data_IF_238730667105
#
_entry.id   IF_238730667105
#
_cell.length_a   1.000
_cell.length_b   1.000
_cell.length_c   1.000
_cell.angle_alpha   90.00
_cell.angle_beta   90.00
_cell.angle_gamma   90.00
#
_symmetry.space_group_name_H-M   'P 1'
#
loop_
_entity.id
_entity.type
_entity.pdbx_description
1 polymer ?
#
# COMPACT_ATOMS: atom_id res chain seq x y z
N UNK A 1 -39.46 -5.58 -9.22
CA UNK A 1 -38.42 -6.90 -9.04
C UNK A 1 -36.72 -6.90 -9.46
N UNK A 2 -37.04 -6.71 -10.74
CA UNK A 2 -35.92 -6.14 -11.81
C UNK A 2 -34.32 -5.17 -11.62
N UNK A 3 -34.94 -4.20 -10.45
CA UNK A 3 -33.92 -3.16 -9.99
C UNK A 3 -33.37 -4.08 -8.85
N UNK A 4 -33.78 -4.90 -7.71
CA UNK A 4 -32.77 -5.60 -6.95
C UNK A 4 -31.68 -6.78 -7.23
N UNK A 5 -31.85 -7.34 -8.70
CA UNK A 5 -31.12 -8.05 -9.05
C UNK A 5 -29.83 -7.52 -9.67
N UNK A 6 -30.26 -6.05 -10.75
CA UNK A 6 -28.91 -5.22 -10.97
C UNK A 6 -28.04 -4.87 -9.86
N UNK A 7 -28.30 -4.37 -8.77
CA UNK A 7 -27.86 -4.15 -7.63
C UNK A 7 -27.15 -5.07 -7.34
N UNK A 8 -27.79 -6.15 -7.10
CA UNK A 8 -26.80 -7.31 -6.71
C UNK A 8 -25.69 -8.03 -7.42
N UNK A 9 -26.41 -7.75 -8.61
CA UNK A 9 -24.91 -7.89 -9.83
C UNK A 9 -23.70 -6.78 -9.96
N UNK A 10 -24.37 -5.41 -9.29
CA UNK A 10 -23.15 -4.35 -9.28
C UNK A 10 -22.22 -5.11 -8.11
N UNK A 11 -22.66 -5.31 -6.64
CA UNK A 11 -22.17 -5.62 -5.34
C UNK A 11 -21.20 -6.74 -5.50
N UNK A 12 -21.48 -7.98 -6.07
CA UNK A 12 -20.75 -8.99 -6.64
C UNK A 12 -19.65 -8.68 -7.65
N UNK A 13 -19.88 -8.07 -8.60
CA UNK A 13 -18.92 -7.11 -9.40
C UNK A 13 -17.52 -6.26 -8.55
N UNK A 14 -17.92 -5.53 -7.98
CA UNK A 14 -17.27 -4.78 -6.78
C UNK A 14 -16.39 -5.59 -6.06
N UNK A 15 -16.97 -6.54 -5.59
CA UNK A 15 -16.07 -7.42 -4.56
C UNK A 15 -14.85 -8.45 -5.22
N UNK A 16 -15.40 -8.54 -6.38
CA UNK A 16 -14.41 -9.36 -6.96
C UNK A 16 -13.04 -8.31 -8.11
N UNK A 17 -13.34 -7.50 -7.71
CA UNK A 17 -12.78 -6.53 -8.70
C UNK A 17 -11.79 -6.26 -6.95
N UNK A 18 -12.21 -5.71 -6.10
CA UNK A 18 -11.45 -5.14 -4.60
C UNK A 18 -10.42 -6.41 -4.58
N UNK A 19 -11.08 -7.81 -5.04
CA UNK A 19 -10.69 -9.29 -4.53
C UNK A 19 -9.31 -8.97 -5.10
N UNK A 20 -9.51 -8.80 -6.15
CA UNK A 20 -8.37 -8.69 -7.95
C UNK A 20 -7.02 -7.79 -7.53
N UNK A 21 -7.48 -5.94 -7.07
CA UNK A 21 -6.77 -5.25 -6.52
C UNK A 21 -5.78 -5.86 -5.28
N UNK A 22 -7.04 -6.39 -4.39
CA UNK A 22 -5.68 -6.55 -2.95
C UNK A 22 -4.97 -7.81 -3.78
N UNK A 23 -5.04 -8.49 -3.93
CA UNK A 23 -4.21 -9.55 -4.37
C UNK A 23 -2.98 -9.04 -5.54
N UNK A 24 -3.15 -8.34 -6.33
CA UNK A 24 -2.46 -7.93 -7.40
C UNK A 24 -1.65 -6.76 -6.37
N UNK A 25 -1.73 -6.23 -5.31
CA UNK A 25 -0.71 -5.06 -4.06
C UNK A 25 -0.72 -6.10 -3.41
N UNK A 26 -1.01 -7.47 -2.95
CA UNK A 26 -0.10 -8.10 -1.68
C UNK A 26 0.62 -8.25 -2.82
N UNK A 27 0.61 -9.26 -4.24
CA UNK A 27 1.80 -9.28 -5.08
C UNK A 27 2.86 -9.01 -4.99
N UNK A 28 2.86 -7.41 -5.31
CA UNK A 28 3.88 -6.08 -5.75
C UNK A 28 4.53 -6.23 -3.70
N UNK A 29 3.28 -6.15 -2.84
CA UNK A 29 4.27 -5.66 -1.97
C UNK A 29 5.35 -7.29 -1.20
N UNK A 30 4.96 -8.31 -2.18
CA UNK A 30 5.93 -9.73 -2.00
C UNK A 30 7.08 -9.55 -2.53
N UNK A 31 7.05 -8.70 -3.56
CA UNK A 31 8.02 -8.50 -4.64
C UNK A 31 8.84 -7.17 -4.26
N UNK A 32 8.51 -6.10 -3.67
CA UNK A 32 8.88 -5.12 -2.98
C UNK A 32 9.57 -5.48 -1.51
N UNK A 33 9.36 -6.44 -0.97
CA UNK A 33 9.88 -7.29 0.12
C UNK A 33 10.94 -7.85 0.12
N UNK A 34 10.67 -8.27 -1.04
CA UNK A 34 12.11 -9.12 -1.64
C UNK A 34 13.26 -8.20 -1.49
N UNK A 35 12.97 -7.08 -2.94
CA UNK A 35 14.02 -5.90 -2.74
C UNK A 35 14.46 -5.36 -1.74
N UNK A 36 14.23 -5.26 -0.49
CA UNK A 36 14.24 -4.61 0.97
C UNK A 36 15.24 -5.43 1.72
N UNK A 37 15.05 -6.77 1.63
CA UNK A 37 16.21 -7.78 1.98
C UNK A 37 17.46 -8.36 0.91
N UNK A 38 17.13 -8.18 -0.33
CA UNK A 38 18.04 -8.82 -1.39
C UNK A 38 18.96 -7.35 -1.94
N UNK A 39 18.30 -6.65 -1.50
CA UNK A 39 19.01 -4.99 -3.07
C UNK A 39 20.40 -4.67 -2.14
N UNK A 40 21.30 -4.96 -3.67
CA UNK A 40 22.46 -4.97 -3.46
C UNK A 40 22.77 -3.49 -3.14
N UNK A 41 22.44 -2.61 -3.83
CA UNK A 41 22.58 -1.01 -3.47
C UNK A 41 21.64 0.08 -1.98
N UNK A 42 22.03 0.55 -1.20
CA UNK A 42 21.69 1.07 -0.23
C UNK A 42 20.05 2.28 -0.69
N UNK A 43 20.76 2.73 -2.15
CA UNK A 43 18.99 3.35 -2.59
C UNK A 43 17.92 2.78 -2.80
N UNK A 44 18.59 1.01 -3.28
CA UNK A 44 17.43 0.37 -3.97
C UNK A 44 16.58 0.18 -2.61
N UNK A 45 16.85 -0.19 -1.71
CA UNK A 45 16.44 -0.72 -0.54
C UNK A 45 15.66 1.02 0.08
N UNK A 46 16.00 1.81 0.18
CA UNK A 46 15.38 3.15 0.72
C UNK A 46 14.27 3.27 -0.37
N UNK A 47 14.50 3.02 -1.51
CA UNK A 47 13.48 3.03 -2.45
C UNK A 47 12.00 2.08 -2.71
N UNK A 48 12.72 0.34 -2.15
CA UNK A 48 11.43 -0.38 -1.80
C UNK A 48 10.94 0.03 -0.64
N UNK A 49 11.63 0.27 0.61
CA UNK A 49 11.27 0.44 2.03
C UNK A 49 9.95 2.13 1.41
N UNK A 50 10.19 3.32 0.73
CA UNK A 50 8.79 4.00 0.51
C UNK A 50 7.56 3.39 -0.61
N UNK A 51 8.15 2.70 -1.67
CA UNK A 51 7.12 1.71 -2.06
C UNK A 51 6.06 0.51 -1.44
N UNK A 52 6.79 0.29 -0.60
CA UNK A 52 6.48 -0.57 0.54
C UNK A 52 5.12 0.29 1.48
N UNK A 53 5.58 1.46 1.96
CA UNK A 53 4.67 2.24 2.81
C UNK A 53 3.46 2.91 1.79
N UNK A 54 3.62 3.52 0.37
CA UNK A 54 2.65 3.90 -0.75
C UNK A 54 1.54 2.32 -0.53
N UNK A 55 2.56 0.72 -0.91
CA UNK A 55 1.31 0.12 -0.77
C UNK A 55 0.73 -0.67 0.18
N UNK A 56 1.25 -0.11 1.69
CA UNK A 56 0.34 -0.63 2.11
C UNK A 56 -0.77 0.55 2.69
N UNK A 57 -0.68 1.78 2.16
CA UNK A 57 -1.37 2.65 2.19
C UNK A 57 -2.60 2.51 1.60
N UNK A 58 -2.04 2.46 0.35
CA UNK A 58 -3.44 1.95 -1.14
C UNK A 58 -4.38 0.72 -0.92
N UNK A 59 -3.42 -0.43 -0.10
CA UNK A 59 -4.60 -1.29 0.31
C UNK A 59 -5.17 -1.10 1.72
N UNK A 60 -4.92 -0.42 2.26
CA UNK A 60 -6.36 0.07 3.58
C UNK A 60 -6.96 1.99 2.63
N UNK A 61 -6.75 1.88 1.65
CA UNK A 61 -7.72 2.90 0.81
C UNK A 61 -8.81 1.66 0.28
N UNK A 62 -8.50 1.04 -0.26
CA UNK A 62 -9.19 -0.15 -1.15
C UNK A 62 -10.06 -0.99 -0.03
N UNK A 63 -9.20 -1.35 1.01
CA UNK A 63 -10.15 -2.13 1.98
C UNK A 63 -11.38 -0.82 2.65
N UNK A 64 -11.20 0.33 2.46
CA UNK A 64 -12.50 1.27 3.26
C UNK A 64 -13.62 1.00 2.66
N UNK A 65 -13.38 1.03 0.93
CA UNK A 65 -14.25 0.65 0.40
C UNK A 65 -15.35 -0.64 0.64
N UNK A 66 -14.21 -2.05 1.19
CA UNK A 66 -15.01 -3.05 1.59
C UNK A 66 -16.01 -2.73 2.84
N UNK A 67 -15.09 -1.97 3.78
CA UNK A 67 -15.99 -1.84 5.32
C UNK A 67 -16.65 -0.44 5.65
N UNK A 68 -16.88 0.10 4.06
CA UNK A 68 -18.21 1.26 3.88
C UNK A 68 -17.75 2.26 4.74
N UNK A 69 -15.95 2.30 5.50
CA UNK A 69 -15.82 3.01 6.68
C UNK A 69 -14.52 4.20 6.70
N UNK A 70 -15.09 5.32 6.95
CA UNK A 70 -13.88 6.28 6.61
C UNK A 70 -12.83 6.31 7.70
N UNK A 71 -13.29 5.44 8.68
CA UNK A 71 -11.61 5.48 9.59
C UNK A 71 -10.18 4.82 8.91
N UNK A 72 -10.60 3.84 7.63
CA UNK A 72 -9.28 2.98 6.89
C UNK A 72 -8.69 4.00 6.34
N UNK A 73 -9.70 5.27 5.34
CA UNK A 73 -9.25 6.07 4.92
C UNK A 73 -8.11 7.27 5.96
N UNK A 74 -8.59 7.39 6.76
CA UNK A 74 -8.18 8.06 8.09
C UNK A 74 -6.62 6.94 8.13
N UNK A 75 -6.27 6.12 8.23
CA UNK A 75 -5.30 5.26 8.43
C UNK A 75 -4.56 5.29 7.45
N UNK A 76 -5.38 4.97 6.17
CA UNK A 76 -3.96 5.12 4.94
C UNK A 76 -3.43 6.23 4.77
N UNK A 77 -4.29 7.57 5.39
CA UNK A 77 -3.73 8.56 4.95
C UNK A 77 -2.34 8.78 5.69
N UNK A 78 -2.42 8.54 7.18
CA UNK A 78 -1.43 8.63 8.38
C UNK A 78 -0.25 7.95 8.01
N UNK A 79 -0.74 5.99 7.12
CA UNK A 79 0.37 5.49 6.75
C UNK A 79 1.16 6.04 5.92
N UNK A 80 0.54 6.68 4.46
CA UNK A 80 1.46 7.57 3.68
C UNK A 80 2.41 8.84 4.14
N UNK A 81 1.95 9.63 5.25
CA UNK A 81 2.71 10.08 5.89
C UNK A 81 3.77 9.82 6.32
N UNK A 82 3.53 8.33 7.13
CA UNK A 82 4.45 7.75 8.14
C UNK A 82 5.79 6.94 6.90
N UNK A 83 5.11 6.47 5.75
CA UNK A 83 5.96 6.02 5.04
C UNK A 83 6.99 7.15 4.45
N UNK A 84 6.33 8.33 3.94
CA UNK A 84 6.98 9.82 3.42
C UNK A 84 8.36 10.30 4.65
N UNK A 85 7.87 10.39 5.76
CA UNK A 85 8.59 10.97 6.83
C UNK A 85 10.04 9.97 7.01
N UNK A 86 9.36 8.38 6.78
CA UNK A 86 10.29 7.46 7.36
C UNK A 86 11.24 7.37 6.22
N UNK A 87 11.18 7.51 4.88
CA UNK A 87 12.00 8.03 3.69
C UNK A 87 12.94 9.26 4.28
N UNK A 88 12.38 10.26 4.60
CA UNK A 88 13.37 11.38 4.55
C UNK A 88 14.15 11.44 5.78
N UNK A 89 13.71 10.62 6.61
CA UNK A 89 14.76 10.59 8.11
C UNK A 89 15.52 9.29 7.69
N UNK A 90 15.60 8.68 6.56
CA UNK A 90 16.71 7.41 6.17
C UNK A 90 17.47 7.97 5.60
N UNK A 91 16.98 9.32 4.44
CA UNK A 91 17.62 9.75 3.32
C UNK A 91 18.74 10.72 4.49
N UNK A 92 18.47 11.40 5.50
CA UNK A 92 19.12 11.88 6.28
C UNK A 92 20.53 11.85 7.06
N UNK A 93 19.81 10.52 7.27
CA UNK A 93 20.94 9.68 8.18
C UNK A 93 21.96 9.26 6.88
N UNK A 94 21.01 8.58 5.61
CA UNK A 94 22.54 8.45 4.99
C UNK A 94 23.56 9.90 4.85
N UNK A 95 22.75 10.45 5.00
CA UNK A 95 23.87 12.03 4.35
C UNK A 95 24.71 12.11 5.70
N UNK A 96 24.12 12.16 6.39
CA UNK A 96 25.65 12.40 7.78
C UNK A 96 26.29 10.88 8.35
N UNK A 97 26.82 10.69 6.94
CA UNK A 97 27.40 9.29 7.07
C UNK A 97 27.37 7.91 7.59
N UNK A 98 25.84 7.81 7.92
CA UNK A 98 25.51 6.55 8.55
C UNK A 98 25.43 5.10 7.48
N UNK A 99 26.34 4.68 6.76
CA UNK A 99 27.26 3.47 6.72
C UNK A 99 28.27 4.09 6.49
N UNK A 100 29.69 4.06 7.69
CA UNK A 100 31.22 3.72 7.36
C UNK A 100 31.54 2.65 8.08
#
# INVERSE_FOLDING_TARGET
>A
MAGAAEAAEGDILMSYVVGGCLLAIGLCLAGVLWTVVAGERAVDRLLAFDLSGVLIAVALAIFSIMQQSWAYLETSMGVAVLAFVGTIALADYVRRGGVS
#
